data_IF_163540995051
#
_entry.id   IF_163540995051
#
_cell.length_a   1.000
_cell.length_b   1.000
_cell.length_c   1.000
_cell.angle_alpha   90.00
_cell.angle_beta   90.00
_cell.angle_gamma   90.00
#
_symmetry.space_group_name_H-M   'P 1'
#
loop_
_entity.id
_entity.type
_entity.pdbx_description
1 polymer ?
#
# COMPACT_ATOMS: atom_id res chain seq x y z
N UNK A 1 12.93 13.55 9.64
CA UNK A 1 12.62 12.29 9.43
C UNK A 1 11.39 11.90 8.91
N UNK A 2 11.02 10.83 7.93
CA UNK A 2 9.92 10.16 7.21
C UNK A 2 9.11 9.25 7.81
N UNK A 3 8.62 8.92 7.64
CA UNK A 3 7.37 8.34 8.49
C UNK A 3 6.44 7.45 6.90
N UNK A 4 6.00 6.17 7.34
CA UNK A 4 5.12 5.48 6.37
C UNK A 4 3.82 4.86 7.06
N UNK A 5 2.74 4.83 6.40
CA UNK A 5 1.48 3.86 6.39
C UNK A 5 0.58 3.40 5.60
N UNK A 6 0.22 2.65 5.39
CA UNK A 6 -0.92 2.68 4.59
C UNK A 6 -2.20 1.97 5.12
N UNK A 7 -3.17 2.11 4.41
CA UNK A 7 -4.70 1.62 4.83
C UNK A 7 -5.63 1.21 3.14
N UNK A 8 -5.50 -0.14 3.64
CA UNK A 8 -6.41 -0.51 2.18
C UNK A 8 -8.00 -0.92 2.54
N UNK A 9 -8.66 -0.40 1.64
CA UNK A 9 -10.41 -0.30 1.62
C UNK A 9 -10.82 -1.23 0.88
N UNK A 10 -11.72 -2.21 0.86
CA UNK A 10 -12.25 -2.93 -0.14
C UNK A 10 -13.42 -1.98 -0.51
N UNK A 11 -14.23 -1.61 -1.53
CA UNK A 11 -15.32 -0.56 -1.86
C UNK A 11 -16.06 -1.31 -2.57
N UNK A 12 -15.76 -2.67 -2.77
CA UNK A 12 -17.08 -3.70 -3.26
C UNK A 12 -17.39 -3.77 -2.05
N UNK A 13 -17.27 -4.03 -0.62
CA UNK A 13 -18.27 -3.96 0.60
C UNK A 13 -18.04 -3.67 1.56
N UNK A 14 -16.71 -2.28 1.45
CA UNK A 14 -17.10 -1.29 1.92
C UNK A 14 -16.19 -1.63 3.68
N UNK A 15 -15.68 -2.44 3.16
CA UNK A 15 -14.58 -3.31 4.52
C UNK A 15 -12.99 -3.07 4.20
N UNK A 16 -12.15 -2.98 5.59
CA UNK A 16 -10.90 -2.99 5.33
C UNK A 16 -10.11 -4.62 4.44
N UNK A 17 -9.63 -4.15 3.48
CA UNK A 17 -8.88 -5.53 2.89
C UNK A 17 -7.75 -5.59 3.57
N UNK A 18 -8.20 -7.05 4.63
CA UNK A 18 -7.55 -7.68 5.84
C UNK A 18 -6.49 -8.71 5.53
N UNK A 19 -5.21 -8.67 5.53
CA UNK A 19 -4.22 -10.17 5.47
C UNK A 19 -3.49 -9.04 3.90
N UNK A 20 -3.79 -8.37 2.87
CA UNK A 20 -3.40 -8.06 1.74
C UNK A 20 -1.96 -7.99 1.89
N UNK A 21 -0.84 -8.17 1.28
CA UNK A 21 0.33 -8.36 1.18
C UNK A 21 0.75 -7.14 0.20
N UNK A 22 1.92 -6.21 0.79
CA UNK A 22 2.23 -5.15 0.39
C UNK A 22 4.12 -5.51 0.07
N UNK A 23 4.80 -4.67 -1.16
CA UNK A 23 6.46 -4.79 -0.96
C UNK A 23 6.60 -3.23 -1.40
N UNK A 24 7.18 -2.55 -0.47
CA UNK A 24 7.56 -1.33 -0.80
C UNK A 24 9.26 -1.51 -1.23
N UNK A 25 9.47 -0.87 -2.59
CA UNK A 25 10.56 -0.78 -2.90
C UNK A 25 11.39 0.57 -2.80
N UNK A 26 12.13 0.89 -2.17
CA UNK A 26 13.49 2.21 -2.07
C UNK A 26 13.50 2.87 -3.26
N UNK A 27 13.91 4.12 -3.13
CA UNK A 27 15.00 4.50 -4.12
C UNK A 27 16.06 3.61 -4.52
N UNK A 28 17.02 3.39 -4.07
CA UNK A 28 18.05 2.48 -3.91
C UNK A 28 17.71 1.11 -4.32
N UNK A 29 16.68 0.40 -4.33
CA UNK A 29 16.45 -0.61 -5.19
C UNK A 29 15.77 -1.99 -3.65
N UNK A 30 16.24 -1.28 -2.68
CA UNK A 30 15.79 -2.19 -1.22
C UNK A 30 14.48 -2.54 -1.13
N UNK A 31 14.03 -3.87 -1.29
CA UNK A 31 12.71 -4.16 -1.21
C UNK A 31 12.18 -4.76 0.44
N UNK A 32 11.06 -3.99 0.89
CA UNK A 32 10.62 -4.66 2.43
C UNK A 32 8.88 -5.46 2.03
N UNK A 33 9.06 -6.41 2.37
CA UNK A 33 7.62 -7.32 2.42
C UNK A 33 6.87 -6.81 3.42
N UNK A 34 5.86 -6.47 3.39
CA UNK A 34 4.99 -6.46 4.76
C UNK A 34 3.54 -6.78 4.49
N UNK A 35 2.62 -6.76 5.23
CA UNK A 35 1.05 -7.14 5.51
C UNK A 35 0.18 -6.64 6.22
N UNK A 36 -1.32 -6.07 5.51
CA UNK A 36 -1.72 -5.20 6.15
C UNK A 36 -2.70 -6.03 7.49
N UNK A 37 -2.74 -5.23 8.49
CA UNK A 37 -3.30 -6.23 9.65
C UNK A 37 -5.01 -6.50 9.12
N UNK A 38 -5.63 -6.47 10.56
CA UNK A 38 -6.91 -6.93 10.30
C UNK A 38 -7.74 -5.84 10.46
N UNK A 39 -7.18 -4.17 10.13
CA UNK A 39 -8.08 -3.14 9.85
C UNK A 39 -7.79 -2.82 8.35
N UNK A 40 -7.01 -3.43 7.57
CA UNK A 40 -6.21 -3.10 7.02
C UNK A 40 -5.07 -2.13 6.66
N UNK A 41 -4.50 -2.27 7.84
CA UNK A 41 -3.26 -1.04 7.69
C UNK A 41 -2.10 -1.45 7.91
N UNK A 42 -1.43 -0.96 7.23
CA UNK A 42 -0.28 -1.16 7.31
C UNK A 42 1.12 0.09 7.79
N UNK A 43 1.76 -0.40 8.98
CA UNK A 43 3.00 0.80 9.13
C UNK A 43 4.36 0.17 10.01
N UNK A 44 4.52 -1.52 9.98
CA UNK A 44 5.40 -2.05 9.79
C UNK A 44 6.67 -2.51 8.82
N UNK A 45 7.33 -1.74 8.72
CA UNK A 45 8.04 -1.76 7.31
C UNK A 45 9.43 -2.18 7.64
N UNK A 46 9.70 -2.72 9.10
CA UNK A 46 10.99 -2.94 9.62
C UNK A 46 12.11 -2.25 9.20
N UNK A 47 11.91 -1.00 9.58
CA UNK A 47 12.76 0.47 9.54
C UNK A 47 12.00 1.67 9.38
N UNK A 48 12.18 2.33 10.45
CA UNK A 48 11.80 3.69 10.61
C UNK A 48 12.19 4.57 10.08
N UNK A 49 13.15 4.80 8.90
CA UNK A 49 13.61 5.55 8.18
C UNK A 49 13.82 5.59 6.80
N UNK A 50 13.23 6.65 6.58
CA UNK A 50 12.92 6.47 4.66
C UNK A 50 13.67 7.96 4.24
N UNK A 51 14.60 7.80 3.41
CA UNK A 51 15.29 8.65 2.40
C UNK A 51 14.66 9.57 1.57
N UNK A 52 15.37 10.67 1.36
CA UNK A 52 14.50 11.11 0.37
C UNK A 52 14.39 10.46 -1.04
N UNK A 53 13.50 10.28 -1.76
CA UNK A 53 13.43 9.78 -3.46
C UNK A 53 11.86 9.38 -3.79
N UNK A 54 12.00 8.47 -4.67
CA UNK A 54 11.03 8.11 -5.49
C UNK A 54 10.95 6.47 -4.87
N UNK A 55 9.49 6.01 -4.50
CA UNK A 55 9.21 5.01 -3.78
C UNK A 55 8.31 4.50 -4.29
N UNK A 56 7.64 2.74 -4.77
CA UNK A 56 6.83 2.00 -5.24
C UNK A 56 6.30 1.26 -4.15
N UNK A 57 5.34 1.75 -3.99
CA UNK A 57 4.01 0.68 -2.91
C UNK A 57 3.60 -0.16 -3.62
N UNK A 58 3.87 -1.53 -4.24
CA UNK A 58 3.40 -2.59 -4.81
C UNK A 58 1.90 -3.27 -3.81
N UNK A 59 0.89 -3.37 -4.23
CA UNK A 59 -0.34 -3.94 -3.18
C UNK A 59 -0.84 -5.15 -4.14
N UNK A 60 -0.44 -6.48 -3.71
CA UNK A 60 -0.65 -7.67 -4.15
C UNK A 60 -2.22 -8.17 -4.04
N UNK A 61 -2.73 -7.41 -4.85
CA UNK A 61 -4.50 -7.18 -4.35
C UNK A 61 -5.19 -8.45 -5.11
N UNK A 62 -4.49 -8.82 -6.22
CA UNK A 62 -4.98 -10.19 -6.93
C UNK A 62 -5.33 -11.50 -6.03
N UNK A 63 -4.55 -11.66 -5.47
CA UNK A 63 -5.33 -13.24 -4.11
C UNK A 63 -6.29 -12.73 -3.48
N UNK A 64 -6.15 -11.25 -3.12
CA UNK A 64 -7.06 -11.11 -1.61
C UNK A 64 -8.30 -10.88 -2.65
N UNK A 65 -8.40 -10.16 -3.98
CA UNK A 65 -9.82 -10.03 -4.59
C UNK A 65 -10.57 -11.30 -5.18
N UNK A 66 -9.74 -12.01 -5.89
CA UNK A 66 -9.85 -13.76 -6.12
C UNK A 66 -10.81 -14.14 -5.31
N UNK A 67 -9.87 -14.12 -4.03
CA UNK A 67 -10.80 -15.11 -2.56
C UNK A 67 -12.18 -14.31 -2.13
N UNK A 68 -12.33 -12.57 -2.14
CA UNK A 68 -13.28 -12.26 -1.63
C UNK A 68 -14.15 -11.76 -2.57
N UNK A 69 -14.25 -12.07 -3.77
CA UNK A 69 -14.95 -11.24 -5.25
C UNK A 69 -15.01 -12.27 -6.18
N UNK A 70 -14.34 -13.19 -5.90
CA UNK A 70 -13.87 -14.29 -7.45
C UNK A 70 -13.20 -13.24 -8.81
N UNK A 71 -12.66 -12.46 -8.56
CA UNK A 71 -12.46 -11.62 -9.71
C UNK A 71 -11.10 -10.49 -9.46
N UNK A 72 -10.34 -10.10 -10.43
CA UNK A 72 -9.55 -8.93 -10.25
C UNK A 72 -9.00 -8.72 -11.63
N UNK A 73 -9.37 -7.63 -11.85
CA UNK A 73 -8.69 -7.13 -13.45
C UNK A 73 -7.05 -7.03 -13.30
N UNK A 74 -6.75 -6.35 -11.39
CA UNK A 74 -5.22 -5.92 -11.72
C UNK A 74 -4.47 -7.18 -11.03
N UNK A 75 -3.20 -7.39 -11.37
CA UNK A 75 -2.45 -8.51 -11.17
C UNK A 75 -1.53 -8.23 -9.69
N UNK A 76 -1.69 -7.07 -9.71
CA UNK A 76 -1.44 -5.81 -8.96
C UNK A 76 -1.31 -4.70 -8.84
N UNK A 77 -0.93 -3.69 -8.06
CA UNK A 77 -1.04 -2.07 -8.02
C UNK A 77 -0.12 -1.63 -7.67
N UNK A 78 0.74 -1.32 -8.33
CA UNK A 78 1.64 -0.28 -8.13
C UNK A 78 1.76 1.73 -7.78
N UNK A 79 1.92 2.14 -6.85
CA UNK A 79 1.83 3.00 -6.30
C UNK A 79 3.01 3.92 -6.28
N UNK A 80 3.59 4.40 -7.48
CA UNK A 80 4.93 5.55 -7.54
C UNK A 80 4.29 6.94 -6.34
N UNK A 81 4.98 7.20 -5.42
CA UNK A 81 5.31 8.39 -4.70
C UNK A 81 6.69 8.77 -3.91
N UNK A 82 6.86 10.30 -4.16
CA UNK A 82 8.13 10.74 -3.86
C UNK A 82 8.22 11.31 -2.51
N UNK A 83 8.88 11.09 -1.29
CA UNK A 83 9.35 11.97 -0.18
C UNK A 83 10.26 12.63 -0.10
N UNK A 84 10.44 13.90 0.10
CA UNK A 84 11.29 14.52 0.27
C UNK A 84 12.08 14.56 2.06
N UNK A 85 13.13 15.44 1.98
CA UNK A 85 13.58 15.37 3.10
C UNK A 85 13.20 16.02 4.23
N UNK A 86 12.60 15.56 5.31
CA UNK A 86 11.76 16.22 6.24
C UNK A 86 10.50 15.94 5.96
N UNK A 87 10.19 15.64 4.79
CA UNK A 87 8.80 15.73 4.72
C UNK A 87 7.93 15.09 6.06
N UNK A 88 7.94 14.37 6.51
CA UNK A 88 7.03 14.05 7.59
C UNK A 88 6.81 12.55 7.69
N UNK A 89 5.32 12.42 7.60
CA UNK A 89 4.56 11.51 7.99
C UNK A 89 3.78 11.36 6.48
N UNK A 90 4.45 10.17 5.53
CA UNK A 90 3.39 9.75 4.50
C UNK A 90 2.40 8.54 4.57
N UNK A 91 1.21 9.06 4.05
CA UNK A 91 0.01 7.82 4.31
C UNK A 91 -0.47 7.57 2.80
N UNK A 92 -0.51 6.10 2.26
CA UNK A 92 -0.59 5.86 1.07
C UNK A 92 -1.90 5.12 0.99
N UNK A 93 -2.73 5.92 1.39
CA UNK A 93 -4.19 4.72 1.05
C UNK A 93 -4.62 4.00 -0.76
N UNK A 94 -5.15 2.51 -0.15
CA UNK A 94 -5.60 2.18 -1.54
C UNK A 94 -6.96 2.39 -1.42
N UNK A 95 -8.19 2.61 -2.33
CA UNK A 95 -9.43 1.94 -2.32
C UNK A 95 -9.53 1.15 -3.70
N UNK A 96 -9.52 -0.18 -3.26
CA UNK A 96 -9.62 -1.01 -4.52
C UNK A 96 -10.85 -2.01 -4.42
N UNK A 97 -11.36 -2.18 -5.31
CA UNK A 97 -12.37 -3.41 -6.35
C UNK A 97 -11.81 -4.06 -7.28
N UNK A 98 -12.59 -4.87 -8.03
CA UNK A 98 -11.81 -6.34 -8.90
C UNK A 98 -11.78 -5.43 -9.96
N UNK A 99 -12.53 -4.22 -10.43
CA UNK A 99 -12.28 -3.15 -11.66
C UNK A 99 -11.47 -1.67 -11.74
N UNK A 100 -11.48 -1.62 -10.20
CA UNK A 100 -11.09 -0.29 -10.54
C UNK A 100 -10.52 0.32 -8.83
N UNK A 101 -9.51 1.04 -9.10
CA UNK A 101 -8.66 1.51 -7.42
C UNK A 101 -8.78 2.65 -7.92
N UNK A 102 -8.34 3.58 -6.40
CA UNK A 102 -7.99 4.95 -6.59
C UNK A 102 -6.71 4.88 -5.64
N UNK A 103 -5.70 6.09 -5.24
CA UNK A 103 -4.88 6.02 -3.95
C UNK A 103 -4.95 7.78 -4.24
N UNK A 104 -4.53 8.46 -3.06
CA UNK A 104 -4.53 9.60 -2.64
C UNK A 104 -3.03 9.75 -1.37
N UNK A 105 -2.64 10.97 -1.27
CA UNK A 105 -2.12 10.99 -0.02
C UNK A 105 -2.86 11.50 0.90
N UNK A 106 -2.89 10.77 2.12
CA UNK A 106 -3.42 10.78 3.33
C UNK A 106 -3.02 11.92 4.46
N UNK A 107 -3.45 12.00 5.13
CA UNK A 107 -3.56 13.28 6.25
C UNK A 107 -3.02 12.23 7.44
#
# INVERSE_FOLDING_TARGET
MNSLSSHILDTTNGKPASGMKLTLTSPNGSIIDASANADGRCNEWGSNEFAAGVYCLRFHCKEYLHSQHGASFYPFVDIHFEMTENGGHYHVPLLISPYGFSSYRGS
#
